data_IF_056713342381
#
_entry.id   IF_056713342381
#
_cell.length_a   1.000
_cell.length_b   1.000
_cell.length_c   1.000
_cell.angle_alpha   90.00
_cell.angle_beta   90.00
_cell.angle_gamma   90.00
#
_symmetry.space_group_name_H-M   'P 1'
#
loop_
_entity.id
_entity.type
_entity.pdbx_description
1 polymer ?
#
# COMPACT_ATOMS: atom_id res chain seq x y z
N UNK A 1 -17.23 2.18 -8.55
CA UNK A 1 -18.08 1.57 -6.94
C UNK A 1 -17.18 1.64 -6.29
N UNK A 2 -17.39 2.47 -5.18
CA UNK A 2 -15.92 2.55 -4.04
C UNK A 2 -16.36 1.24 -3.39
N UNK A 3 -15.07 0.51 -3.54
CA UNK A 3 -15.33 -0.82 -2.27
C UNK A 3 -15.31 -0.60 -0.88
N UNK A 4 -15.57 1.01 -0.77
CA UNK A 4 -15.84 1.13 0.93
C UNK A 4 -16.73 0.52 1.70
N UNK A 5 -17.23 0.16 2.32
CA UNK A 5 -18.80 -0.37 3.28
C UNK A 5 -19.42 1.19 3.62
N UNK A 6 -17.86 1.85 4.30
CA UNK A 6 -18.18 3.29 5.18
C UNK A 6 -17.31 3.95 3.86
N UNK A 7 -18.85 4.99 3.07
CA UNK A 7 -18.07 6.01 1.81
C UNK A 7 -17.33 7.29 2.60
N UNK A 8 -16.31 7.66 2.11
CA UNK A 8 -15.81 8.76 2.26
C UNK A 8 -16.90 10.07 2.49
N UNK A 9 -16.60 10.93 3.68
CA UNK A 9 -17.39 12.04 3.48
C UNK A 9 -16.51 13.38 2.54
N UNK A 10 -17.39 14.43 2.38
CA UNK A 10 -16.74 15.47 1.71
C UNK A 10 -15.17 15.69 1.90
N UNK A 11 -15.44 16.16 3.27
CA UNK A 11 -14.05 16.52 3.58
C UNK A 11 -13.02 15.83 3.02
N UNK A 12 -12.90 14.45 3.62
CA UNK A 12 -12.30 12.94 3.23
C UNK A 12 -12.06 13.38 1.68
N UNK A 13 -12.57 12.89 1.27
CA UNK A 13 -13.15 13.23 -0.80
C UNK A 13 -11.95 14.53 -0.99
N UNK A 14 -12.29 15.49 -0.17
CA UNK A 14 -11.26 17.07 -0.89
C UNK A 14 -10.17 16.17 -0.34
N UNK A 15 -9.87 15.91 0.63
CA UNK A 15 -7.83 15.09 0.91
C UNK A 15 -7.65 14.59 0.17
N UNK A 16 -8.11 13.63 0.02
CA UNK A 16 -7.73 12.30 -1.08
C UNK A 16 -7.55 12.86 -2.46
N UNK A 17 -7.89 13.90 -2.87
CA UNK A 17 -7.78 14.18 -3.85
C UNK A 17 -6.28 14.63 -4.33
N UNK A 18 -5.60 15.52 -3.18
CA UNK A 18 -4.64 16.47 -3.23
C UNK A 18 -3.11 15.07 -3.33
N UNK A 19 -2.29 15.18 -3.76
CA UNK A 19 -0.90 14.78 -4.07
C UNK A 19 -0.15 15.30 -3.03
N UNK A 20 0.57 14.56 -2.99
CA UNK A 20 2.04 15.36 -2.06
C UNK A 20 3.51 15.06 -2.97
N UNK A 21 4.27 16.10 -2.40
CA UNK A 21 5.84 15.80 -3.49
C UNK A 21 6.47 14.60 -2.80
N UNK A 22 7.17 14.08 -3.74
CA UNK A 22 8.03 12.92 -3.77
C UNK A 22 9.01 13.18 -2.69
N UNK A 23 9.00 12.47 -1.83
CA UNK A 23 9.80 11.96 -0.47
C UNK A 23 10.76 10.46 -0.98
N UNK A 24 11.93 10.71 -0.64
CA UNK A 24 12.97 9.27 -1.43
C UNK A 24 13.56 8.72 0.06
N UNK A 25 13.92 7.20 0.31
CA UNK A 25 13.94 6.89 1.26
C UNK A 25 15.06 5.93 0.98
N UNK A 26 16.45 5.92 1.78
CA UNK A 26 17.89 5.04 1.80
C UNK A 26 17.56 3.56 2.27
N UNK A 27 16.09 3.69 2.92
CA UNK A 27 15.65 2.77 4.03
C UNK A 27 15.43 1.76 2.84
N UNK A 28 15.33 0.15 3.48
CA UNK A 28 15.77 -0.86 2.40
C UNK A 28 14.41 -1.58 2.01
N UNK A 29 13.64 -2.00 1.11
CA UNK A 29 12.40 -2.75 0.88
C UNK A 29 12.04 -3.52 1.22
N UNK A 30 12.24 -4.17 2.80
CA UNK A 30 12.17 -5.56 3.19
C UNK A 30 10.79 -5.63 3.69
N UNK A 31 10.77 -6.93 3.90
CA UNK A 31 9.20 -7.66 4.12
C UNK A 31 9.08 -6.81 5.58
N UNK A 32 8.05 -6.40 6.17
CA UNK A 32 7.07 -5.36 6.54
C UNK A 32 7.19 -3.74 6.61
N UNK A 33 8.28 -3.15 5.65
CA UNK A 33 8.17 -1.78 5.67
C UNK A 33 6.69 -1.37 4.67
N UNK A 34 6.33 -0.78 5.39
CA UNK A 34 5.49 0.66 5.16
C UNK A 34 6.13 2.30 3.89
N UNK A 35 5.52 1.82 2.86
CA UNK A 35 5.74 2.94 2.12
C UNK A 35 4.49 3.67 0.74
N UNK A 36 4.39 4.75 0.24
CA UNK A 36 3.74 5.38 -0.28
C UNK A 36 3.65 4.85 -1.40
N UNK A 37 2.54 4.53 -2.30
CA UNK A 37 2.41 4.56 -3.74
C UNK A 37 2.54 5.76 -4.66
N UNK A 38 3.01 5.73 -5.90
CA UNK A 38 2.53 6.68 -6.68
C UNK A 38 2.25 6.38 -8.13
N UNK A 39 2.15 6.82 -9.23
CA UNK A 39 2.46 6.60 -10.87
C UNK A 39 3.73 7.20 -11.13
N UNK A 40 3.86 7.20 -12.39
CA UNK A 40 5.16 7.13 -13.01
C UNK A 40 5.78 8.65 -12.66
N UNK A 41 5.26 9.98 -11.83
CA UNK A 41 5.53 10.86 -11.86
C UNK A 41 6.04 10.59 -10.19
N UNK A 42 6.84 11.37 -9.84
CA UNK A 42 7.36 11.06 -8.64
C UNK A 42 6.50 11.78 -7.41
N UNK A 43 5.84 12.70 -7.70
CA UNK A 43 4.66 13.61 -7.23
C UNK A 43 3.45 13.10 -6.93
N UNK A 44 2.69 12.55 -7.90
CA UNK A 44 1.92 11.74 -8.20
C UNK A 44 1.43 10.89 -6.53
N UNK A 45 1.57 10.77 -5.67
CA UNK A 45 1.56 10.08 -4.17
C UNK A 45 0.40 10.94 -3.51
N UNK A 46 -0.50 9.71 -3.53
CA UNK A 46 -1.92 10.13 -2.62
C UNK A 46 -1.86 9.53 -1.38
N UNK A 47 -3.19 9.33 -0.92
CA UNK A 47 -3.83 9.10 0.37
C UNK A 47 -3.07 6.97 0.44
N UNK A 48 -3.13 6.57 -0.15
CA UNK A 48 -2.53 4.96 -0.55
C UNK A 48 -1.31 4.57 -0.26
N UNK A 49 -1.07 3.79 0.59
CA UNK A 49 0.22 3.21 1.43
C UNK A 49 0.03 1.98 1.23
N UNK A 50 1.33 1.64 0.87
CA UNK A 50 1.44 -0.36 0.88
C UNK A 50 2.55 -0.93 2.02
N UNK A 51 2.11 -2.08 2.31
CA UNK A 51 2.74 -2.82 3.62
C UNK A 51 3.39 -3.99 2.58
N UNK A 52 4.74 -4.31 2.70
CA UNK A 52 5.93 -5.22 1.71
C UNK A 52 5.47 -6.67 2.65
N UNK A 53 5.36 -7.85 1.75
CA UNK A 53 5.22 -8.72 2.41
C UNK A 53 6.22 -10.03 2.46
N UNK A 54 7.20 -9.47 1.25
CA UNK A 54 8.46 -9.97 1.26
C UNK A 54 9.75 -8.48 0.59
N UNK A 55 10.92 -9.14 0.34
CA UNK A 55 11.93 -8.38 -0.47
C UNK A 55 11.27 -7.58 -1.36
N UNK A 56 11.55 -6.23 -2.06
CA UNK A 56 11.69 -6.09 -3.02
C UNK A 56 12.65 -4.92 -3.50
N UNK A 57 14.22 -5.52 -3.43
CA UNK A 57 15.01 -4.29 -3.63
C UNK A 57 15.04 -3.75 -5.37
N UNK A 58 13.80 -3.98 -5.50
CA UNK A 58 13.86 -3.09 -6.93
C UNK A 58 13.41 -1.92 -6.71
N UNK A 59 12.70 -1.30 -5.36
CA UNK A 59 12.12 -0.25 -5.22
C UNK A 59 12.93 0.29 -3.93
N UNK A 60 13.89 0.06 -4.17
CA UNK A 60 15.07 0.74 -3.38
C UNK A 60 15.52 2.36 -3.74
N UNK A 61 15.28 3.50 -2.73
CA UNK A 61 15.74 4.64 -3.02
C UNK A 61 15.05 5.58 -3.94
N UNK A 62 13.74 4.66 -4.68
CA UNK A 62 12.55 4.88 -5.21
C UNK A 62 10.99 5.68 -4.97
N UNK A 63 11.24 4.89 -3.36
CA UNK A 63 9.86 5.59 -2.43
C UNK A 63 10.01 5.87 -1.33
N UNK A 64 9.08 6.87 -0.63
CA UNK A 64 8.71 7.18 0.21
C UNK A 64 8.32 6.25 1.23
N UNK A 65 9.68 5.86 2.57
CA UNK A 65 9.25 4.68 3.18
C UNK A 65 9.25 5.42 4.80
N UNK A 66 8.33 5.28 5.37
CA UNK A 66 7.64 5.93 6.90
C UNK A 66 7.55 4.99 7.96
N UNK A 67 7.09 3.95 7.93
CA UNK A 67 7.28 3.09 8.89
C UNK A 67 7.41 1.47 8.75
N UNK A 68 7.49 1.07 9.74
CA UNK A 68 7.84 -0.82 9.49
C UNK A 68 6.96 -1.19 10.84
N UNK A 69 6.04 -2.48 10.39
CA UNK A 69 5.44 -3.14 11.50
C UNK A 69 6.14 -3.92 12.44
N UNK A 70 6.08 -3.18 13.49
CA UNK A 70 6.93 -3.81 14.95
C UNK A 70 6.06 -4.93 15.72
N UNK A 71 4.18 -5.02 15.42
CA UNK A 71 3.95 -5.90 16.06
C UNK A 71 2.65 -6.89 14.54
N UNK A 72 2.46 -7.81 14.55
CA UNK A 72 1.21 -8.55 13.43
C UNK A 72 2.02 -9.10 12.46
N UNK A 73 3.27 -9.84 12.23
CA UNK A 73 3.76 -10.01 11.03
C UNK A 73 2.68 -11.67 10.98
N UNK A 74 2.30 -12.47 11.82
CA UNK A 74 1.19 -13.58 11.38
C UNK A 74 0.12 -13.29 10.94
N UNK A 75 -0.47 -11.57 10.44
CA UNK A 75 -1.50 -11.11 9.58
C UNK A 75 -0.84 -11.06 8.15
N UNK A 76 0.31 -10.83 8.12
CA UNK A 76 1.18 -10.48 7.00
C UNK A 76 1.77 -11.96 6.01
N UNK A 77 1.91 -12.88 7.46
CA UNK A 77 2.06 -14.16 6.45
C UNK A 77 0.32 -14.62 6.07
N UNK A 78 -0.70 -14.36 6.95
CA UNK A 78 -2.28 -14.80 6.64
C UNK A 78 -2.05 -14.00 5.09
N UNK A 79 -1.93 -13.03 4.66
CA UNK A 79 -2.21 -12.43 3.40
C UNK A 79 -1.30 -12.68 2.89
N UNK A 80 -0.11 -12.71 2.62
CA UNK A 80 1.31 -13.60 1.59
C UNK A 80 0.51 -14.89 1.11
N UNK A 81 0.08 -16.04 2.11
CA UNK A 81 -0.61 -17.45 1.70
C UNK A 81 -2.14 -17.22 0.75
N UNK A 82 -2.64 -16.03 0.90
CA UNK A 82 -4.05 -16.53 0.23
C UNK A 82 -3.74 -16.24 -1.22
N UNK A 83 -4.33 -17.08 -2.13
CA UNK A 83 -4.71 -17.68 -2.97
C UNK A 83 -4.59 -16.23 -3.90
N UNK A 84 -3.79 -16.34 -4.97
CA UNK A 84 -4.27 -15.11 -5.73
C UNK A 84 -4.42 -15.70 -7.53
N UNK A 85 -4.92 -14.81 -8.55
CA UNK A 85 -4.91 -14.74 -9.80
C UNK A 85 -4.24 -13.34 -10.55
N UNK A 86 -3.99 -13.86 -11.68
CA UNK A 86 -3.27 -12.84 -12.10
C UNK A 86 -4.37 -12.09 -13.62
N UNK A 87 -4.53 -11.19 -13.41
CA UNK A 87 -4.70 -10.41 -14.48
C UNK A 87 -4.08 -9.58 -14.97
N UNK A 88 -3.21 -9.74 -16.03
CA UNK A 88 -2.30 -8.64 -16.90
C UNK A 88 -1.53 -8.84 -15.98
N UNK A 89 -0.95 -7.52 -15.59
CA UNK A 89 -0.28 -7.12 -14.62
C UNK A 89 -0.09 -7.13 -13.36
N UNK A 90 -1.54 -7.10 -12.98
CA UNK A 90 -1.88 -7.21 -11.03
C UNK A 90 -2.31 -8.39 -10.76
N UNK A 91 -1.75 -8.81 -9.76
CA UNK A 91 -1.55 -10.05 -8.94
C UNK A 91 -2.85 -9.52 -7.97
N UNK A 92 -3.98 -10.18 -7.52
CA UNK A 92 -4.97 -10.02 -6.44
C UNK A 92 -5.51 -11.44 -5.82
N UNK A 93 -5.82 -11.07 -4.92
CA UNK A 93 -6.45 -12.13 -3.68
C UNK A 93 -7.69 -13.09 -4.65
N UNK A 94 -8.11 -14.16 -5.00
CA UNK A 94 -8.99 -15.10 -5.98
C UNK A 94 -10.60 -14.44 -5.16
N UNK A 95 -10.64 -14.39 -3.44
CA UNK A 95 -11.78 -13.77 -2.51
C UNK A 95 -10.97 -12.47 -2.36
N UNK A 96 -11.94 -11.34 -1.50
CA UNK A 96 -12.05 -10.08 -1.65
C UNK A 96 -12.01 -10.41 0.04
N UNK A 97 -10.64 -9.68 0.44
CA UNK A 97 -10.69 -9.29 1.66
C UNK A 97 -10.82 -7.92 2.06
N UNK A 98 -11.19 -7.83 3.38
CA UNK A 98 -11.95 -6.61 4.35
C UNK A 98 -10.98 -6.26 5.10
N UNK A 99 -10.59 -5.09 4.83
CA UNK A 99 -9.99 -4.37 6.05
C UNK A 99 -11.01 -3.66 6.97
N UNK A 100 -11.02 -4.07 8.64
CA UNK A 100 -11.95 -3.62 9.34
C UNK A 100 -11.56 -2.47 10.55
N UNK A 101 -11.97 -1.32 10.47
CA UNK A 101 -10.88 -0.83 11.48
C UNK A 101 -12.23 -0.64 12.42
N UNK A 102 -11.77 -0.68 13.91
CA UNK A 102 -12.72 -1.04 14.87
C UNK A 102 -12.87 1.13 16.01
#
# INVERSE_FOLDING_TARGET
MSGRTAPMNEEQKKEAEKTIVGEFSSVKHVRGILFMGRHSDPDSVGSSFSILLGNSPHLDGQYAVFGRVTKGDDTLTKLERLPTRREGIFVMPIERINILST
#
